data_IF_033576404438
#
_entry.id   IF_033576404438
#
_cell.length_a   1.000
_cell.length_b   1.000
_cell.length_c   1.000
_cell.angle_alpha   90.00
_cell.angle_beta   90.00
_cell.angle_gamma   90.00
#
_symmetry.space_group_name_H-M   'P 1'
#
loop_
_entity.id
_entity.type
_entity.pdbx_description
1 polymer ?
#
# COMPACT_ATOMS: atom_id res chain seq x y z
N UNK A 1 21.69 30.08 -2.47
CA UNK A 1 20.75 29.56 -2.31
C UNK A 1 19.20 29.54 -2.48
N UNK A 2 18.52 30.96 -3.27
CA UNK A 2 17.61 31.02 -3.98
C UNK A 2 17.27 30.84 -5.08
N UNK A 3 17.62 29.44 -5.82
CA UNK A 3 17.39 28.72 -6.83
C UNK A 3 16.71 27.15 -6.26
N UNK A 4 16.28 27.00 -5.09
CA UNK A 4 16.16 25.71 -4.87
C UNK A 4 14.70 25.75 -4.29
N UNK A 5 14.07 24.90 -5.17
CA UNK A 5 12.49 24.89 -4.59
C UNK A 5 12.00 24.07 -3.75
N UNK A 6 10.81 23.60 -3.36
CA UNK A 6 10.42 22.88 -1.95
C UNK A 6 10.05 21.71 -3.39
N UNK A 7 10.61 20.51 -2.70
CA UNK A 7 10.50 18.93 -3.84
C UNK A 7 11.47 18.89 -4.18
N UNK A 8 12.86 19.88 -4.25
CA UNK A 8 14.12 19.92 -4.96
C UNK A 8 14.75 18.50 -4.18
N UNK A 9 16.04 17.30 -4.78
CA UNK A 9 16.91 16.67 -4.48
C UNK A 9 17.91 17.38 -4.26
N UNK A 10 18.68 16.82 -3.21
CA UNK A 10 20.13 17.73 -2.57
C UNK A 10 21.06 16.69 -2.65
N UNK A 11 22.20 16.71 -2.96
CA UNK A 11 23.32 16.29 -2.11
C UNK A 11 24.26 17.05 -2.09
N UNK A 12 24.52 17.29 -0.45
CA UNK A 12 25.50 18.20 0.50
C UNK A 12 26.40 17.78 1.50
N UNK A 13 27.26 18.46 1.71
CA UNK A 13 28.85 17.75 2.25
C UNK A 13 28.70 19.00 3.98
N UNK A 14 28.37 18.84 5.03
CA UNK A 14 28.76 19.45 5.82
C UNK A 14 29.01 18.75 7.34
N UNK A 15 28.95 19.60 8.29
CA UNK A 15 29.53 19.21 9.91
C UNK A 15 28.23 19.03 10.82
N UNK A 16 28.19 18.14 11.09
CA UNK A 16 26.57 17.52 12.35
C UNK A 16 27.32 18.43 13.86
N UNK A 17 26.30 19.10 13.75
CA UNK A 17 26.24 19.46 15.40
C UNK A 17 25.62 19.32 16.08
N UNK A 18 25.48 19.30 17.19
CA UNK A 18 24.53 19.17 18.67
C UNK A 18 23.48 20.32 18.75
N UNK A 19 22.77 20.53 18.68
CA UNK A 19 21.58 21.81 19.10
C UNK A 19 20.77 21.13 20.30
N UNK A 20 21.13 20.93 21.74
CA UNK A 20 20.44 20.24 22.67
C UNK A 20 19.14 21.50 23.10
N UNK A 21 19.50 23.05 22.84
CA UNK A 21 18.13 23.86 23.14
C UNK A 21 17.53 23.86 22.19
N UNK A 22 17.61 23.90 20.78
CA UNK A 22 16.60 23.73 19.80
C UNK A 22 15.47 22.78 19.31
N UNK A 23 14.73 22.53 18.48
CA UNK A 23 13.89 21.92 18.02
C UNK A 23 14.62 20.42 18.55
N UNK A 24 15.01 20.13 17.15
CA UNK A 24 16.04 18.97 16.54
C UNK A 24 17.51 19.10 17.80
N UNK A 25 17.86 17.58 18.03
CA UNK A 25 18.69 17.26 19.09
C UNK A 25 20.27 17.42 17.81
N UNK A 26 20.21 17.84 17.08
CA UNK A 26 21.40 18.04 15.85
C UNK A 26 21.16 18.63 14.80
N UNK A 27 21.84 19.73 14.38
CA UNK A 27 21.48 20.28 12.98
C UNK A 27 22.78 19.94 11.95
N UNK A 28 22.78 19.41 10.72
CA UNK A 28 23.54 19.51 9.91
C UNK A 28 23.91 21.44 9.32
N UNK A 29 25.14 22.09 9.24
CA UNK A 29 26.06 23.25 9.04
C UNK A 29 26.71 22.40 7.72
N UNK A 30 25.63 23.05 6.59
CA UNK A 30 26.01 23.02 5.16
C UNK A 30 27.42 24.05 4.56
N UNK A 31 28.46 22.77 4.48
CA UNK A 31 29.44 23.37 3.86
C UNK A 31 29.16 23.25 2.38
N UNK A 32 29.01 22.60 2.15
CA UNK A 32 29.19 22.68 0.24
C UNK A 32 27.40 21.89 -0.25
N UNK A 33 26.82 22.51 -1.21
CA UNK A 33 26.28 21.27 -2.09
C UNK A 33 26.49 20.83 -3.26
N UNK A 34 26.95 19.57 -3.39
CA UNK A 34 27.41 18.92 -4.36
C UNK A 34 26.69 18.78 -5.75
N UNK A 35 25.86 18.07 -5.24
CA UNK A 35 24.69 18.53 -6.99
C UNK A 35 23.11 18.67 -6.11
N UNK A 36 22.36 19.38 -7.16
CA UNK A 36 20.55 19.66 -7.02
C UNK A 36 20.14 18.85 -8.18
N UNK A 37 19.05 18.90 -7.92
CA UNK A 37 17.91 18.89 -8.89
C UNK A 37 16.64 19.61 -8.56
N UNK A 38 15.69 20.21 -9.07
CA UNK A 38 14.88 20.97 -9.00
C UNK A 38 13.74 20.18 -9.76
N UNK A 39 12.86 20.52 -8.70
CA UNK A 39 11.48 20.18 -9.14
C UNK A 39 10.76 20.98 -10.95
N UNK A 40 10.06 20.65 -11.44
CA UNK A 40 9.23 21.02 -12.61
C UNK A 40 8.42 22.28 -11.89
N UNK A 41 7.94 23.38 -12.79
CA UNK A 41 7.21 24.24 -12.45
C UNK A 41 5.72 23.78 -12.04
N UNK A 42 5.39 22.81 -12.41
CA UNK A 42 3.84 22.11 -12.35
C UNK A 42 3.88 21.31 -10.82
N UNK A 43 5.21 21.07 -10.18
CA UNK A 43 5.32 20.01 -9.01
C UNK A 43 4.22 20.58 -8.29
N UNK A 44 3.30 19.38 -7.14
CA UNK A 44 1.96 19.47 -6.90
C UNK A 44 2.00 19.82 -5.50
N UNK A 45 3.07 19.53 -4.89
CA UNK A 45 3.03 19.73 -3.47
C UNK A 45 3.69 20.92 -3.10
N UNK A 46 2.42 21.83 -2.23
CA UNK A 46 2.73 23.07 -1.83
C UNK A 46 3.33 23.00 -0.51
N UNK A 47 3.78 24.13 0.14
CA UNK A 47 4.95 24.18 1.65
C UNK A 47 3.52 24.39 2.70
N UNK A 48 2.45 24.70 2.52
CA UNK A 48 1.26 24.78 3.07
C UNK A 48 0.13 23.14 3.35
N UNK A 49 0.00 23.26 4.11
CA UNK A 49 -1.05 21.66 4.75
C UNK A 49 -1.96 21.95 3.19
N UNK A 50 -2.13 20.84 2.41
CA UNK A 50 -2.99 19.92 1.41
C UNK A 50 -4.05 19.54 1.96
N UNK A 51 -5.24 19.78 1.26
CA UNK A 51 -6.13 18.85 1.61
C UNK A 51 -6.25 17.43 1.39
N UNK A 52 -7.37 16.37 2.02
CA UNK A 52 -6.82 15.08 1.38
C UNK A 52 -7.73 14.79 0.16
N UNK A 53 -8.59 15.60 -0.20
CA UNK A 53 -9.05 15.54 -1.46
C UNK A 53 -8.14 15.98 -2.79
N UNK A 54 -7.14 16.97 -2.82
CA UNK A 54 -6.34 16.83 -3.47
C UNK A 54 -5.11 16.33 -3.42
N UNK A 55 -4.91 15.37 -1.92
CA UNK A 55 -4.02 14.47 -2.08
C UNK A 55 -4.34 13.13 -2.78
N UNK A 56 -5.47 13.17 -2.63
CA UNK A 56 -6.25 11.71 -3.50
C UNK A 56 -5.89 11.74 -4.86
N UNK A 57 -6.09 13.19 -5.96
CA UNK A 57 -5.68 12.74 -7.29
C UNK A 57 -4.00 13.13 -7.51
N UNK A 58 -3.19 13.15 -6.37
CA UNK A 58 -2.10 12.75 -7.07
C UNK A 58 -1.25 11.70 -6.20
N UNK A 59 -1.67 10.86 -6.19
CA UNK A 59 -1.47 9.30 -5.26
C UNK A 59 0.14 9.07 -5.35
N UNK A 60 0.90 9.37 -6.71
CA UNK A 60 2.06 9.21 -7.10
C UNK A 60 3.05 9.99 -5.90
N UNK A 61 2.72 11.62 -5.44
CA UNK A 61 3.74 12.23 -4.89
C UNK A 61 3.11 12.43 -3.42
N UNK A 62 1.98 12.03 -3.18
CA UNK A 62 1.39 13.13 -1.78
C UNK A 62 2.20 11.80 -0.91
N UNK A 63 2.72 10.72 -0.83
CA UNK A 63 3.61 9.83 0.52
C UNK A 63 4.57 11.30 0.87
N UNK A 64 5.10 12.06 -0.18
CA UNK A 64 6.01 13.07 0.44
C UNK A 64 5.56 13.74 1.73
N UNK A 65 4.19 14.05 1.90
CA UNK A 65 3.89 14.80 2.71
C UNK A 65 4.13 14.41 4.26
N UNK A 66 3.95 15.03 5.36
CA UNK A 66 4.17 14.40 6.78
C UNK A 66 3.46 13.34 7.08
N UNK A 67 1.67 13.98 6.97
CA UNK A 67 0.72 13.35 6.75
C UNK A 67 0.42 11.60 6.44
N UNK A 68 0.59 11.76 4.76
CA UNK A 68 0.62 10.66 4.41
C UNK A 68 1.72 9.49 4.18
N UNK A 69 2.69 10.40 5.01
CA UNK A 69 4.00 9.46 5.54
C UNK A 69 4.05 8.62 6.63
N UNK A 70 3.65 9.74 7.25
CA UNK A 70 3.12 8.90 8.59
C UNK A 70 2.30 8.13 8.76
N UNK A 71 1.06 7.87 7.56
CA UNK A 71 -0.31 6.63 7.59
C UNK A 71 0.86 5.30 6.99
N UNK A 72 1.42 5.69 5.94
CA UNK A 72 2.26 4.90 5.58
C UNK A 72 3.20 4.10 5.81
N UNK A 73 3.98 4.51 7.19
CA UNK A 73 5.14 4.33 7.55
C UNK A 73 3.63 3.19 8.72
N UNK A 74 2.67 3.84 9.26
CA UNK A 74 1.71 2.99 10.59
C UNK A 74 1.81 1.92 9.92
N UNK A 75 1.12 2.17 8.95
CA UNK A 75 0.51 0.35 7.77
C UNK A 75 1.29 -0.23 7.43
N UNK A 76 3.05 -0.14 7.34
CA UNK A 76 3.62 -0.64 7.15
C UNK A 76 4.09 -1.89 8.52
N UNK A 77 4.37 -0.48 9.72
CA UNK A 77 4.11 -1.20 10.73
C UNK A 77 3.67 -2.24 11.72
N UNK A 78 2.12 -1.98 11.21
CA UNK A 78 0.90 -2.57 11.69
C UNK A 78 1.11 -4.37 10.41
N UNK A 79 1.59 -4.20 9.64
CA UNK A 79 2.06 -5.08 8.55
C UNK A 79 2.81 -6.00 8.97
N UNK A 80 4.06 -5.60 9.46
CA UNK A 80 5.27 -6.07 10.18
C UNK A 80 4.77 -6.88 11.47
N UNK A 81 3.89 -6.32 12.17
CA UNK A 81 3.27 -7.00 13.42
C UNK A 81 2.51 -8.52 13.49
N UNK A 82 1.23 -7.78 12.61
CA UNK A 82 0.53 -8.78 12.25
C UNK A 82 1.39 -9.96 11.96
N UNK A 83 2.33 -10.43 10.96
CA UNK A 83 3.24 -10.89 10.84
C UNK A 83 4.16 -11.75 11.91
N UNK A 84 4.91 -10.93 12.38
CA UNK A 84 5.26 -11.37 13.71
C UNK A 84 4.37 -11.86 14.82
N UNK A 85 2.89 -11.25 15.18
CA UNK A 85 2.36 -11.85 15.61
C UNK A 85 1.89 -13.45 15.84
N UNK A 86 1.71 -13.38 14.54
CA UNK A 86 1.22 -15.06 14.01
C UNK A 86 2.49 -16.24 13.87
N UNK A 87 3.29 -15.57 13.53
CA UNK A 87 4.99 -16.12 13.51
C UNK A 87 5.08 -16.69 15.15
N UNK A 88 5.06 -15.73 16.23
CA UNK A 88 5.28 -16.12 17.40
C UNK A 88 4.53 -16.54 18.21
N UNK A 89 3.26 -17.16 17.01
CA UNK A 89 2.17 -18.33 17.59
C UNK A 89 2.24 -19.77 16.92
N UNK A 90 3.07 -19.95 16.16
CA UNK A 90 3.58 -21.32 15.38
C UNK A 90 2.40 -20.99 14.27
N UNK A 91 1.82 -19.71 13.63
CA UNK A 91 1.12 -20.19 12.73
C UNK A 91 2.11 -19.93 10.94
N UNK A 92 1.66 -20.55 9.90
CA UNK A 92 1.96 -20.33 8.27
C UNK A 92 1.58 -19.29 8.09
N UNK A 93 2.19 -18.80 6.97
CA UNK A 93 1.71 -17.69 5.99
C UNK A 93 1.49 -18.59 4.67
N UNK A 94 0.28 -18.65 4.74
CA UNK A 94 -0.58 -19.02 3.26
C UNK A 94 -1.29 -17.85 2.57
N UNK A 95 -0.27 -18.47 1.10
CA UNK A 95 -0.74 -17.42 -0.04
C UNK A 95 -1.98 -18.21 -0.72
N UNK A 96 -3.53 -17.54 -0.65
CA UNK A 96 -4.52 -17.91 -0.84
C UNK A 96 -4.43 -17.39 -2.52
N UNK A 97 -4.86 -18.66 -3.65
CA UNK A 97 -4.90 -18.13 -4.92
C UNK A 97 -5.83 -16.30 -4.69
N UNK A 98 -5.88 -15.63 -5.54
CA UNK A 98 -6.50 -14.34 -6.02
C UNK A 98 -7.51 -14.59 -7.11
N UNK A 99 -6.89 -15.03 -7.81
CA UNK A 99 -7.59 -15.54 -9.11
C UNK A 99 -8.70 -16.93 -8.88
N UNK A 100 -9.99 -17.06 -8.97
CA UNK A 100 -10.48 -18.25 -8.35
C UNK A 100 -11.89 -18.38 -9.76
N UNK A 101 -12.49 -20.03 -9.10
CA UNK A 101 -13.65 -20.17 -9.73
C UNK A 101 -14.72 -19.95 -8.52
N UNK A 102 -14.42 -20.02 -7.58
CA UNK A 102 -15.04 -20.28 -6.29
C UNK A 102 -15.44 -19.01 -5.51
N UNK A 103 -17.01 -19.41 -5.23
CA UNK A 103 -17.20 -17.89 -4.71
C UNK A 103 -17.33 -17.65 -3.52
N UNK A 104 -16.54 -18.26 -2.18
CA UNK A 104 -15.71 -18.60 -1.27
C UNK A 104 -16.74 -18.16 -0.13
N UNK A 105 -17.78 -16.85 -0.38
CA UNK A 105 -18.75 -16.81 0.34
C UNK A 105 -20.41 -16.74 0.06
N UNK A 106 -20.28 -17.15 -1.50
CA UNK A 106 -21.51 -17.66 -1.56
C UNK A 106 -22.31 -16.31 -2.30
N UNK A 107 -22.68 -15.12 -2.45
CA UNK A 107 -23.14 -14.19 -2.59
C UNK A 107 -23.17 -13.27 -3.05
N UNK A 108 -21.51 -12.42 -3.36
CA UNK A 108 -21.05 -10.91 -3.95
C UNK A 108 -20.86 -10.80 -4.92
N UNK A 109 -21.07 -9.79 -5.42
CA UNK A 109 -20.52 -9.44 -6.77
C UNK A 109 -19.16 -9.44 -7.18
N UNK A 110 -18.97 -10.21 -8.06
CA UNK A 110 -16.86 -10.48 -7.84
C UNK A 110 -16.46 -9.75 -9.19
N UNK A 111 -15.39 -9.21 -9.21
CA UNK A 111 -14.77 -8.91 -10.65
C UNK A 111 -14.38 -9.92 -11.60
N UNK A 112 -14.41 -10.10 -12.60
CA UNK A 112 -14.95 -11.44 -13.57
C UNK A 112 -13.53 -11.29 -14.71
N UNK A 113 -12.28 -11.76 -14.59
CA UNK A 113 -11.31 -11.98 -15.01
C UNK A 113 -11.32 -12.74 -16.37
N UNK A 114 -10.91 -12.26 -17.48
CA UNK A 114 -10.89 -12.83 -19.03
C UNK A 114 -9.78 -12.50 -20.08
N UNK A 115 -9.49 -12.79 -20.36
CA UNK A 115 -8.22 -12.18 -21.69
C UNK A 115 -9.01 -11.76 -22.76
N UNK A 116 -10.39 -12.25 -23.02
CA UNK A 116 -11.02 -12.10 -24.05
C UNK A 116 -10.75 -12.88 -25.74
N UNK A 117 -9.86 -13.76 -25.22
CA UNK A 117 -9.12 -14.92 -26.49
C UNK A 117 -9.80 -15.62 -26.91
N UNK A 118 -10.89 -16.56 -25.75
CA UNK A 118 -11.77 -17.09 -26.31
C UNK A 118 -13.22 -17.14 -25.57
N UNK A 119 -14.40 -17.74 -25.84
CA UNK A 119 -15.55 -17.54 -25.66
C UNK A 119 -15.41 -18.79 -24.30
N UNK A 120 -14.70 -19.35 -24.18
CA UNK A 120 -14.63 -20.38 -22.47
C UNK A 120 -14.13 -19.23 -21.56
N UNK A 121 -14.39 -19.30 -20.26
CA UNK A 121 -13.72 -18.89 -19.39
C UNK A 121 -12.50 -19.68 -18.72
N UNK A 122 -11.22 -18.96 -18.49
CA UNK A 122 -10.03 -19.30 -18.33
C UNK A 122 -9.68 -20.66 -17.65
N UNK A 123 -10.66 -20.83 -16.87
CA UNK A 123 -10.34 -22.50 -15.85
C UNK A 123 -11.62 -23.70 -16.35
N UNK A 124 -11.69 -23.14 -17.97
CA UNK A 124 -12.29 -24.27 -18.70
C UNK A 124 -14.30 -23.90 -18.55
N UNK A 125 -14.77 -24.68 -19.28
CA UNK A 125 -16.36 -24.25 -19.58
C UNK A 125 -17.32 -24.08 -18.01
N UNK A 126 -17.99 -23.98 -17.66
CA UNK A 126 -19.05 -23.37 -16.72
C UNK A 126 -17.64 -23.31 -15.66
N UNK A 127 -17.14 -22.40 -15.65
CA UNK A 127 -16.07 -22.33 -14.43
C UNK A 127 -15.40 -20.91 -14.94
N UNK A 128 -16.06 -19.91 -14.47
CA UNK A 128 -15.76 -18.57 -14.36
C UNK A 128 -14.60 -18.04 -13.46
N UNK A 129 -13.55 -17.54 -14.33
CA UNK A 129 -12.66 -17.03 -13.29
C UNK A 129 -13.03 -15.49 -12.79
N UNK A 130 -12.50 -15.51 -11.53
CA UNK A 130 -12.85 -14.03 -11.10
C UNK A 130 -12.01 -13.49 -9.60
N UNK A 131 -12.07 -12.36 -9.45
CA UNK A 131 -10.63 -11.83 -8.79
C UNK A 131 -11.71 -12.19 -6.70
N UNK A 132 -11.19 -13.09 -6.20
CA UNK A 132 -11.67 -13.53 -4.98
C UNK A 132 -11.89 -12.43 -3.99
N UNK A 133 -13.17 -12.59 -3.60
CA UNK A 133 -13.49 -12.31 -2.22
C UNK A 133 -13.17 -12.37 -0.63
N UNK A 134 -12.38 -13.54 -0.94
CA UNK A 134 -12.00 -14.27 0.53
C UNK A 134 -10.95 -15.13 0.08
N UNK A 135 -10.07 -15.73 0.96
CA UNK A 135 -8.96 -16.98 0.53
C UNK A 135 -9.54 -17.84 1.83
N UNK A 136 -10.77 -17.63 2.69
CA UNK A 136 -10.75 -18.65 3.79
C UNK A 136 -11.30 -20.09 3.73
N UNK A 137 -12.36 -20.66 2.47
CA UNK A 137 -11.97 -21.90 2.09
C UNK A 137 -10.62 -22.37 1.51
N UNK A 138 -9.65 -21.91 0.91
CA UNK A 138 -7.94 -22.05 0.85
C UNK A 138 -7.54 -22.43 2.19
N UNK A 139 -8.09 -21.48 2.98
CA UNK A 139 -7.15 -21.71 4.12
C UNK A 139 -8.05 -22.60 5.15
N UNK A 140 -9.10 -23.28 5.33
CA UNK A 140 -9.98 -24.18 5.91
C UNK A 140 -9.07 -25.81 5.17
N UNK A 141 -9.41 -25.60 4.11
CA UNK A 141 -8.43 -26.86 3.57
C UNK A 141 -6.96 -26.83 3.69
N UNK A 142 -5.87 -26.18 3.87
CA UNK A 142 -4.84 -26.33 4.78
C UNK A 142 -4.39 -26.29 6.13
N UNK A 143 -5.64 -25.43 6.61
CA UNK A 143 -5.39 -25.85 8.31
C UNK A 143 -6.07 -27.10 8.68
N UNK A 144 -6.37 -28.19 8.22
CA UNK A 144 -6.86 -29.50 8.29
C UNK A 144 -4.94 -30.16 8.07
N UNK A 145 -4.88 -29.62 7.44
CA UNK A 145 -3.18 -30.27 7.64
C UNK A 145 -1.80 -29.78 8.39
N UNK A 146 -1.89 -28.55 8.14
CA UNK A 146 -1.10 -27.77 8.89
C UNK A 146 -1.31 -27.16 10.23
N UNK A 147 -2.88 -27.30 10.86
CA UNK A 147 -3.28 -26.77 12.19
C UNK A 147 -3.59 -25.14 12.14
N UNK A 148 -2.35 -24.48 11.83
CA UNK A 148 -2.39 -22.89 12.31
C UNK A 148 -1.84 -22.40 11.07
N UNK A 149 -2.62 -21.53 9.97
CA UNK A 149 -2.75 -20.59 9.08
C UNK A 149 -3.21 -19.51 9.18
N UNK A 150 -2.73 -18.60 8.57
CA UNK A 150 -3.04 -17.40 7.78
C UNK A 150 -2.94 -16.78 6.69
N UNK A 151 -3.65 -16.27 6.53
CA UNK A 151 -3.88 -15.72 4.75
C UNK A 151 -3.38 -13.80 5.35
N UNK A 152 -2.59 -13.16 4.24
CA UNK A 152 -2.48 -11.76 3.91
C UNK A 152 -2.20 -11.18 2.87
N UNK A 153 -3.48 -10.89 2.06
CA UNK A 153 -3.19 -10.86 0.37
C UNK A 153 -4.82 -10.00 0.42
N UNK A 154 -4.48 -9.39 -0.59
CA UNK A 154 -5.71 -8.05 -1.19
C UNK A 154 -6.64 -9.64 -1.40
N UNK A 155 -8.06 -8.30 -1.62
CA UNK A 155 -9.23 -9.36 -1.80
C UNK A 155 -10.04 -8.41 -2.21
N UNK A 156 -11.39 -8.53 -2.99
CA UNK A 156 -11.56 -7.38 -3.88
C UNK A 156 -13.32 -8.01 -3.97
N UNK A 157 -14.07 -6.55 -4.22
CA UNK A 157 -15.54 -6.76 -3.60
C UNK A 157 -15.95 -5.89 -4.78
N UNK A 158 -17.20 -6.03 -6.43
CA UNK A 158 -17.13 -5.27 -7.17
C UNK A 158 -18.46 -4.92 -6.90
N UNK A 159 -19.39 -4.78 -5.55
CA UNK A 159 -20.07 -3.90 -4.74
C UNK A 159 -20.48 -2.44 -5.86
N UNK A 160 -21.34 -2.02 -6.57
CA UNK A 160 -21.35 -0.70 -6.19
C UNK A 160 -21.83 0.20 -5.39
N UNK A 161 -20.99 0.90 -4.15
CA UNK A 161 -21.28 1.26 -3.01
C UNK A 161 -19.90 2.53 -3.03
N UNK A 162 -20.59 3.71 -3.30
CA UNK A 162 -19.73 4.91 -3.17
C UNK A 162 -19.64 5.68 -1.76
N UNK A 163 -19.30 4.70 -0.69
CA UNK A 163 -19.22 5.57 0.59
C UNK A 163 -17.69 5.59 1.51
N UNK A 164 -17.72 6.53 2.67
CA UNK A 164 -16.19 7.28 2.84
C UNK A 164 -15.22 5.76 3.28
N UNK A 165 -15.80 4.87 3.65
CA UNK A 165 -15.31 3.37 3.92
C UNK A 165 -15.24 2.37 3.31
N UNK A 166 -16.02 2.46 1.44
CA UNK A 166 -15.56 1.11 0.78
C UNK A 166 -14.63 0.92 -0.49
N UNK A 167 -13.76 0.01 -0.37
CA UNK A 167 -12.97 0.05 -1.18
C UNK A 167 -13.00 -1.15 -2.13
N UNK A 168 -12.66 -1.15 -3.45
CA UNK A 168 -13.31 -2.06 -4.25
C UNK A 168 -11.89 -3.09 -4.54
N UNK A 169 -11.06 -3.08 -4.00
CA UNK A 169 -9.65 -3.33 -3.24
C UNK A 169 -8.64 -3.20 -2.40
N UNK A 170 -8.93 -4.27 -1.44
CA UNK A 170 -8.30 -3.97 -0.15
C UNK A 170 -7.80 -4.98 0.59
N UNK A 171 -7.22 -5.44 1.92
CA UNK A 171 -6.41 -6.25 2.16
C UNK A 171 -6.16 -6.10 3.83
#
# INVERSE_FOLDING_TARGET
MDQLKPGAALVVVGTLNATPSAKQPIEMMVDKIVDYKNVDDDYPIQSQEMKLETLRDIPHVRHRTTLMRAVMLVRSTLAQEVHKYFINKDFHYLNSPIITSNDGEGAGETFNVSDNSTNDPFFGKGKKATLGVTGQLHGESYSLGMQKIYTFGPTFRAERSNTKRHLAEFW
#
